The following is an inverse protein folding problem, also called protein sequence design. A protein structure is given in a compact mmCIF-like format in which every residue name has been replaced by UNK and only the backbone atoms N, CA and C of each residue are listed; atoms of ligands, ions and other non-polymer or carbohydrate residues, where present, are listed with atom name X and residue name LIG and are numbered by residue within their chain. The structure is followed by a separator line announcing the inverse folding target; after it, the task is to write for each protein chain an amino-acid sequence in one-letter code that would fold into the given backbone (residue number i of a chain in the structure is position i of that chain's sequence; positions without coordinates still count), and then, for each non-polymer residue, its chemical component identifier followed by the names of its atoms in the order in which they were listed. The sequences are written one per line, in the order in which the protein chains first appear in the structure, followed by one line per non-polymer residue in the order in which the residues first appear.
data_IF_434216228415
#
_entry.id   IF_434216228415
#
_cell.length_a   1.000
_cell.length_b   1.000
_cell.length_c   1.000
_cell.angle_alpha   90.00
_cell.angle_beta   90.00
_cell.angle_gamma   90.00
#
_symmetry.space_group_name_H-M   'P 1'
#
loop_
_entity.id
_entity.type
_entity.pdbx_description
1 polymer ?
#
# COMPACT_ATOMS: atom_id res chain seq x y z
N UNK A 1 7.50 19.43 -9.20
CA UNK A 1 6.36 19.53 -7.92
C UNK A 1 6.16 18.13 -7.78
N UNK A 2 6.15 17.78 -6.34
CA UNK A 2 5.93 16.94 -5.44
C UNK A 2 4.53 16.20 -4.80
N UNK A 3 4.24 15.34 -5.08
CA UNK A 3 2.71 14.71 -4.07
C UNK A 3 3.19 13.92 -3.36
N UNK A 4 2.79 14.06 -2.07
CA UNK A 4 2.59 13.31 -0.84
C UNK A 4 1.35 12.49 -0.43
N UNK A 5 1.42 11.34 -0.56
CA UNK A 5 0.08 10.76 -0.36
C UNK A 5 -0.18 9.78 0.99
N UNK A 6 -0.83 10.04 1.55
CA UNK A 6 -0.64 9.84 2.99
C UNK A 6 -1.77 8.68 2.98
N UNK A 7 -1.01 7.31 3.66
CA UNK A 7 -2.35 5.99 3.79
C UNK A 7 -3.19 6.20 5.07
N UNK A 8 -4.34 6.95 5.47
CA UNK A 8 -5.05 7.49 6.28
C UNK A 8 -5.23 6.64 6.99
N UNK A 9 -5.95 5.29 7.19
CA UNK A 9 -5.98 4.25 7.94
C UNK A 9 -4.66 3.48 8.78
N UNK A 10 -3.91 3.30 7.99
CA UNK A 10 -2.26 3.20 8.32
C UNK A 10 -2.05 4.01 9.55
N UNK A 11 -1.31 5.36 9.00
CA UNK A 11 -0.94 6.72 10.11
C UNK A 11 -2.21 6.70 11.17
N UNK A 12 -3.49 6.87 11.17
CA UNK A 12 -4.45 7.04 12.22
C UNK A 12 -4.20 6.13 12.82
N UNK A 13 -4.60 4.75 12.69
CA UNK A 13 -4.48 3.87 13.73
C UNK A 13 -3.03 3.90 14.10
N UNK A 14 -1.76 3.62 14.04
CA UNK A 14 -0.97 3.75 14.43
C UNK A 14 -0.94 4.64 15.49
N UNK A 15 -1.21 6.10 15.30
CA UNK A 15 -0.92 6.97 16.26
C UNK A 15 -1.84 6.77 16.98
N UNK A 16 -3.18 6.44 17.14
CA UNK A 16 -3.90 6.05 17.75
C UNK A 16 -3.74 5.16 18.91
N UNK A 17 -3.04 4.06 17.95
CA UNK A 17 -2.56 3.08 19.46
C UNK A 17 -1.51 3.60 20.32
N UNK A 18 -0.41 4.31 19.84
CA UNK A 18 0.67 5.40 20.92
C UNK A 18 0.12 6.27 21.20
N UNK A 19 -1.80 6.68 21.06
CA UNK A 19 -2.34 7.85 21.86
C UNK A 19 -3.25 7.45 22.76
N UNK A 20 -3.46 5.90 22.75
CA UNK A 20 -4.69 5.17 24.01
C UNK A 20 -4.66 5.62 25.06
N UNK A 21 -3.09 5.80 25.89
CA UNK A 21 -3.19 6.12 27.61
C UNK A 21 -3.15 7.96 27.59
N UNK A 22 -3.47 8.85 26.76
CA UNK A 22 -3.45 10.04 26.88
C UNK A 22 -5.08 10.62 27.43
N UNK A 23 -5.25 11.74 27.97
CA UNK A 23 -6.31 11.97 28.58
C UNK A 23 -7.39 12.13 27.22
N UNK A 24 -7.04 12.69 26.18
CA UNK A 24 -7.51 12.84 25.03
C UNK A 24 -7.38 12.35 23.83
N UNK A 25 -7.36 10.72 23.63
CA UNK A 25 -6.76 10.06 22.56
C UNK A 25 -7.24 10.39 21.12
N UNK A 26 -8.12 10.77 20.75
CA UNK A 26 -8.45 11.27 19.89
C UNK A 26 -7.98 12.86 19.27
N UNK A 27 -8.15 13.55 20.34
CA UNK A 27 -7.15 15.09 19.61
C UNK A 27 -5.54 14.92 19.27
N UNK A 28 -5.32 13.93 20.40
CA UNK A 28 -3.92 13.26 20.40
C UNK A 28 -3.73 12.77 18.98
N UNK A 29 -4.59 12.31 18.73
CA UNK A 29 -4.32 11.33 17.24
C UNK A 29 -4.42 12.43 16.58
N UNK A 30 -6.01 13.55 15.97
CA UNK A 30 -5.48 14.45 14.93
C UNK A 30 -4.75 15.33 15.32
N UNK A 31 -4.20 15.87 16.31
CA UNK A 31 -2.80 16.35 16.25
C UNK A 31 -1.72 16.31 15.30
N UNK A 32 -1.41 14.85 16.30
CA UNK A 32 -0.11 14.11 15.89
C UNK A 32 -0.12 13.71 14.24
N UNK A 33 -1.09 13.57 14.05
CA UNK A 33 -1.40 13.08 12.48
C UNK A 33 -1.37 14.23 11.27
N UNK A 34 -1.60 15.52 11.81
CA UNK A 34 -1.37 16.81 10.99
C UNK A 34 -0.26 17.09 11.12
N UNK A 35 0.33 16.67 11.74
CA UNK A 35 2.12 17.28 12.91
C UNK A 35 3.03 16.05 11.47
N UNK A 36 2.50 15.01 11.51
CA UNK A 36 3.21 13.82 10.81
C UNK A 36 3.08 14.17 9.28
N UNK A 37 2.13 15.03 9.07
CA UNK A 37 1.82 15.08 7.35
C UNK A 37 2.65 15.95 7.21
N UNK A 38 2.95 17.39 8.02
CA UNK A 38 3.49 18.75 8.17
C UNK A 38 4.65 18.47 7.90
N UNK A 39 5.33 17.36 8.90
CA UNK A 39 6.73 17.25 9.07
C UNK A 39 7.70 16.38 7.84
N UNK A 40 6.27 15.67 7.28
CA UNK A 40 7.03 15.07 5.93
C UNK A 40 6.61 15.76 4.72
N UNK A 41 5.82 16.72 4.61
CA UNK A 41 5.66 17.96 3.30
C UNK A 41 6.61 18.40 3.26
N UNK A 42 7.13 18.97 5.06
CA UNK A 42 8.55 19.66 4.93
C UNK A 42 9.92 18.97 4.28
N UNK A 43 10.16 17.88 4.93
CA UNK A 43 11.02 16.76 4.71
C UNK A 43 10.99 16.96 3.45
N UNK A 44 10.24 16.63 2.22
CA UNK A 44 10.27 16.20 0.98
C UNK A 44 9.65 17.17 0.34
N UNK A 45 9.94 18.65 0.51
CA UNK A 45 9.58 20.30 0.01
C UNK A 45 8.44 19.94 -0.77
N UNK A 46 7.29 19.12 0.10
CA UNK A 46 6.19 18.86 -1.06
C UNK A 46 5.51 20.11 -1.55
N UNK A 47 4.69 20.21 -2.78
CA UNK A 47 4.00 20.86 -2.91
C UNK A 47 2.53 20.43 -3.24
N UNK A 48 1.92 19.52 -3.04
CA UNK A 48 0.88 18.66 -3.20
C UNK A 48 0.71 17.43 -2.14
N UNK A 49 -0.58 17.53 -1.36
CA UNK A 49 -0.51 16.58 -0.38
C UNK A 49 -2.02 15.54 -0.60
N UNK A 50 -2.06 14.48 -0.84
CA UNK A 50 -3.53 13.94 -0.59
C UNK A 50 -3.75 13.17 0.31
N UNK A 51 -4.94 12.85 1.36
CA UNK A 51 -4.64 11.50 2.34
C UNK A 51 -5.96 10.79 1.79
N UNK A 52 -5.79 9.60 1.63
CA UNK A 52 -6.78 8.83 1.19
C UNK A 52 -7.57 8.15 2.47
N UNK A 53 -8.83 7.91 2.76
CA UNK A 53 -9.34 7.55 3.70
C UNK A 53 -9.91 5.89 2.72
N UNK A 54 -9.79 4.66 3.49
CA UNK A 54 -10.64 3.51 2.91
C UNK A 54 -12.23 3.69 4.03
N UNK A 55 -13.05 3.35 2.67
CA UNK A 55 -14.65 3.28 3.22
C UNK A 55 -14.69 1.77 3.20
N UNK A 56 -15.49 1.54 4.58
CA UNK A 56 -16.12 0.20 5.14
C UNK A 56 -16.54 -0.55 4.06
N UNK A 57 -16.23 -0.93 3.03
CA UNK A 57 -17.04 -1.62 1.47
C UNK A 57 -16.74 -2.75 1.77
N UNK A 58 -17.72 -3.99 0.72
CA UNK A 58 -17.00 -5.05 0.35
C UNK A 58 -16.68 -4.54 -1.37
N UNK A 59 -15.16 -5.22 -1.52
CA UNK A 59 -14.71 -4.78 -2.63
C UNK A 59 -14.31 -5.82 -3.62
N UNK A 60 -13.83 -5.61 -4.76
CA UNK A 60 -13.92 -6.17 -6.13
C UNK A 60 -12.55 -7.32 -5.54
N UNK A 61 -11.79 -7.39 -4.43
CA UNK A 61 -10.90 -8.35 -3.88
C UNK A 61 -12.04 -9.50 -2.72
N UNK A 62 -12.85 -9.08 -2.53
CA UNK A 62 -13.53 -9.86 -1.33
C UNK A 62 -14.49 -10.54 -2.29
N UNK A 63 -15.07 -10.33 -3.62
CA UNK A 63 -15.87 -10.96 -4.38
C UNK A 63 -14.79 -12.16 -5.19
N UNK A 64 -13.66 -11.79 -5.63
CA UNK A 64 -12.52 -12.77 -5.71
C UNK A 64 -12.06 -13.87 -5.14
N UNK A 65 -11.91 -13.29 -3.56
CA UNK A 65 -11.40 -14.44 -2.63
C UNK A 65 -12.48 -13.91 -1.02
N UNK A 66 -13.19 -14.68 -0.92
CA UNK A 66 -14.28 -14.45 0.45
C UNK A 66 -13.24 -13.86 1.78
N UNK A 67 -11.99 -14.88 2.04
CA UNK A 67 -11.46 -14.49 3.27
C UNK A 67 -10.62 -13.75 2.95
N UNK A 68 -9.89 -12.54 2.00
CA UNK A 68 -9.64 -11.87 1.94
C UNK A 68 -9.97 -10.66 3.35
N UNK A 69 -8.61 -10.36 3.54
CA UNK A 69 -8.39 -9.92 5.33
C UNK A 69 -9.38 -10.08 6.35
N UNK A 70 -9.62 -11.62 6.26
CA UNK A 70 -10.44 -12.52 7.24
C UNK A 70 -9.41 -12.42 8.27
N UNK A 71 -10.09 -12.42 10.10
CA UNK A 71 -9.48 -12.26 10.85
C UNK A 71 -8.56 -11.05 11.43
N UNK A 72 -9.19 -9.89 10.71
CA UNK A 72 -8.41 -8.65 10.90
C UNK A 72 -9.10 -7.89 12.32
N UNK A 73 -8.36 -7.11 13.42
CA UNK A 73 -8.61 -6.86 14.32
C UNK A 73 -9.99 -5.54 14.05
N UNK A 74 -10.66 -5.46 14.09
CA UNK A 74 -12.04 -4.46 14.12
C UNK A 74 -11.44 -3.03 14.63
N UNK A 75 -11.30 -1.30 13.56
CA UNK A 75 -10.84 -0.64 14.74
C UNK A 75 -11.83 -0.23 16.05
N UNK A 76 -11.23 0.62 16.89
CA UNK A 76 -11.70 0.65 18.27
C UNK A 76 -13.45 1.77 17.74
N UNK A 77 -14.32 1.37 18.80
CA UNK A 77 -14.90 1.61 18.07
C UNK A 77 -15.25 3.39 18.49
N UNK A 78 -14.70 3.73 19.40
CA UNK A 78 -14.60 5.26 19.39
C UNK A 78 -13.93 6.10 18.03
N UNK A 79 -12.85 5.47 18.04
CA UNK A 79 -11.93 5.69 16.25
C UNK A 79 -12.94 5.65 15.25
N UNK A 80 -13.74 4.63 15.12
CA UNK A 80 -14.37 4.40 13.87
C UNK A 80 -15.80 5.69 13.40
N UNK A 81 -16.30 5.88 15.32
CA UNK A 81 -17.21 7.00 15.17
C UNK A 81 -16.88 8.28 14.91
N UNK A 82 -15.38 8.69 15.27
CA UNK A 82 -14.46 10.27 15.22
C UNK A 82 -14.06 10.19 13.53
N UNK A 83 -13.94 9.32 12.83
CA UNK A 83 -13.57 9.25 11.20
C UNK A 83 -13.65 10.09 10.64
N UNK A 84 -14.81 10.36 10.62
CA UNK A 84 -15.43 11.87 9.59
C UNK A 84 -15.46 12.78 10.25
N UNK A 85 -15.50 13.24 11.86
CA UNK A 85 -14.91 14.08 12.22
C UNK A 85 -13.39 14.46 11.98
N UNK A 86 -12.43 13.59 11.71
CA UNK A 86 -10.82 13.35 11.81
C UNK A 86 -10.59 13.77 10.42
N UNK A 87 -11.54 13.44 9.56
CA UNK A 87 -11.66 13.94 7.96
C UNK A 87 -12.02 15.24 7.75
N UNK A 88 -12.65 15.66 8.41
CA UNK A 88 -13.56 17.31 8.43
C UNK A 88 -11.98 18.03 9.04
N UNK A 89 -11.37 17.90 9.96
CA UNK A 89 -10.12 18.34 10.70
C UNK A 89 -9.17 18.36 9.52
N UNK A 90 -8.83 17.33 8.80
CA UNK A 90 -7.52 17.18 7.58
C UNK A 90 -8.19 18.38 6.75
N UNK A 91 -8.83 18.56 6.19
CA UNK A 91 -9.56 19.33 5.64
C UNK A 91 -9.58 20.90 5.60
N UNK A 92 -9.90 21.04 6.53
CA UNK A 92 -10.13 22.13 7.59
C UNK A 92 -8.65 23.02 7.60
N UNK A 93 -7.93 21.81 8.00
CA UNK A 93 -5.98 21.96 7.99
C UNK A 93 -5.56 22.12 6.32
N UNK A 94 -6.34 22.01 5.46
CA UNK A 94 -5.72 22.31 3.74
C UNK A 94 -5.18 20.68 3.25
N UNK A 95 -5.73 19.79 4.12
CA UNK A 95 -5.27 18.22 3.92
C UNK A 95 -6.68 18.35 2.46
N UNK A 96 -6.20 17.69 1.48
CA UNK A 96 -7.04 17.08 0.52
C UNK A 96 -7.66 15.32 0.97
N UNK A 97 -8.65 15.54 1.28
CA UNK A 97 -9.01 13.76 2.18
C UNK A 97 -9.91 13.25 0.72
N UNK A 98 -9.24 12.07 0.16
CA UNK A 98 -10.35 11.03 -0.89
C UNK A 98 -10.60 10.13 0.23
N UNK A 99 -11.56 9.85 -0.44
CA UNK A 99 -12.64 8.11 -0.04
C UNK A 99 -13.23 8.23 -1.45
N UNK A 100 -13.30 7.04 -1.79
CA UNK A 100 -13.81 6.43 -3.16
C UNK A 100 -15.46 5.34 -2.78
N UNK A 101 -16.03 5.25 -3.11
CA UNK A 101 -17.64 4.16 -2.64
C UNK A 101 -16.45 3.14 -3.94
N UNK A 102 -16.58 1.95 -3.58
CA UNK A 102 -16.44 0.78 -4.02
C UNK A 102 -14.79 0.11 -4.70
N UNK A 103 -14.02 1.29 -4.13
CA UNK A 103 -12.59 1.16 -4.46
C UNK A 103 -12.04 0.84 -2.80
N UNK A 104 -10.51 -0.01 -2.76
CA UNK A 104 -9.67 -0.07 -1.89
C UNK A 104 -8.89 1.41 -2.06
N UNK A 105 -8.72 1.93 -0.63
CA UNK A 105 -7.83 3.46 -0.63
C UNK A 105 -6.51 2.66 -0.89
N UNK A 106 -6.08 1.81 -1.16
CA UNK A 106 -4.73 1.13 -1.54
C UNK A 106 -4.44 1.54 -3.10
N UNK A 107 -5.30 0.50 -3.99
CA UNK A 107 -5.72 1.15 -5.45
C UNK A 107 -6.07 2.35 -6.01
N UNK A 108 -6.54 3.03 -5.02
CA UNK A 108 -7.15 4.78 -5.12
C UNK A 108 -5.56 5.48 -5.16
N UNK A 109 -4.96 5.11 -3.69
CA UNK A 109 -3.32 5.46 -3.94
C UNK A 109 -2.51 5.23 -4.95
N UNK A 110 -2.50 4.00 -5.49
CA UNK A 110 -1.66 3.28 -6.47
C UNK A 110 -1.90 3.84 -8.21
N UNK A 111 -3.37 4.26 -8.14
CA UNK A 111 -3.72 5.22 -9.30
C UNK A 111 -3.15 6.77 -9.36
N UNK A 112 -2.94 7.04 -8.07
CA UNK A 112 -3.33 8.60 -7.72
C UNK A 112 -1.57 8.66 -8.04
N UNK A 113 -0.71 7.81 -7.47
CA UNK A 113 0.63 7.64 -7.39
C UNK A 113 1.24 7.62 -8.73
N UNK A 114 0.91 6.63 -9.54
CA UNK A 114 1.35 5.97 -10.93
C UNK A 114 0.82 7.30 -11.56
N UNK A 115 -0.19 7.76 -12.20
CA UNK A 115 -0.67 8.93 -12.73
C UNK A 115 0.18 10.24 -12.20
N UNK A 116 0.18 10.57 -11.23
CA UNK A 116 1.01 11.59 -10.37
C UNK A 116 2.33 11.57 -11.12
N UNK A 117 3.23 10.47 -11.16
CA UNK A 117 4.40 10.34 -11.08
C UNK A 117 4.63 10.01 -13.08
N UNK A 118 3.95 9.42 -13.81
CA UNK A 118 3.65 9.37 -15.05
C UNK A 118 3.67 10.71 -15.70
N UNK A 119 3.07 11.40 -14.92
CA UNK A 119 2.56 13.43 -15.04
C UNK A 119 4.06 13.86 -15.27
N UNK A 120 5.28 13.25 -14.75
CA UNK A 120 6.40 13.96 -13.98
C UNK A 120 6.46 14.29 -12.82
N UNK A 121 5.61 14.60 -11.79
CA UNK A 121 6.00 14.75 -10.66
C UNK A 121 7.18 13.59 -9.91
N UNK A 122 6.99 14.47 -8.58
CA UNK A 122 7.63 13.85 -7.20
C UNK A 122 6.64 12.64 -6.47
N UNK A 123 6.90 11.84 -5.91
CA UNK A 123 5.85 10.96 -5.42
C UNK A 123 6.28 10.08 -4.26
N UNK A 124 5.87 10.47 -3.34
CA UNK A 124 6.01 9.69 -1.55
C UNK A 124 4.45 9.32 -1.64
N UNK A 125 4.59 7.94 -0.86
CA UNK A 125 3.41 7.55 -0.21
C UNK A 125 3.92 7.43 1.05
N UNK A 126 3.32 7.78 1.97
CA UNK A 126 3.12 7.90 3.57
C UNK A 126 2.75 6.52 3.88
N UNK A 127 3.14 5.15 4.10
CA UNK A 127 2.53 3.97 4.48
C UNK A 127 3.50 3.22 5.07
N UNK A 128 3.08 2.27 6.15
CA UNK A 128 4.37 0.84 6.58
C UNK A 128 3.81 -0.33 5.70
N UNK A 129 2.84 0.14 4.55
CA UNK A 129 2.50 -1.54 3.78
C UNK A 129 3.59 -1.89 2.74
N UNK A 130 4.48 -2.39 2.94
CA UNK A 130 4.99 -3.23 1.93
C UNK A 130 3.96 -3.18 0.28
N UNK A 131 3.16 -3.60 0.56
CA UNK A 131 2.49 -3.72 -0.88
C UNK A 131 2.58 -2.76 -1.88
N UNK A 132 2.80 -1.90 -1.52
CA UNK A 132 3.07 -0.25 -2.26
C UNK A 132 4.57 -0.16 -2.56
N UNK A 133 6.00 -0.83 -2.22
CA UNK A 133 7.23 -1.34 -2.95
C UNK A 133 6.50 -1.85 -4.33
N UNK A 134 5.74 -2.33 -4.81
CA UNK A 134 5.86 -2.47 -6.02
C UNK A 134 5.25 -1.54 -7.19
N UNK A 135 5.11 -0.26 -6.76
CA UNK A 135 4.75 0.33 -7.49
C UNK A 135 6.31 1.68 -7.55
N UNK A 136 7.35 1.59 -6.87
CA UNK A 136 8.21 1.81 -6.63
C UNK A 136 8.96 2.33 -7.70
N UNK A 137 10.12 3.37 -8.27
CA UNK A 137 10.69 3.80 -8.94
C UNK A 137 11.18 5.04 -9.48
N UNK A 138 11.90 5.95 -10.03
CA UNK A 138 12.70 6.62 -9.98
C UNK A 138 12.34 8.01 -9.63
N UNK A 139 10.92 8.29 -9.50
CA UNK A 139 9.62 9.29 -9.51
C UNK A 139 8.94 8.94 -7.96
N UNK A 140 8.01 7.48 -7.59
CA UNK A 140 7.75 7.04 -6.55
C UNK A 140 8.33 5.97 -5.39
N UNK A 141 8.38 6.52 -4.60
CA UNK A 141 8.97 6.54 -2.91
C UNK A 141 7.97 5.72 -1.86
N UNK A 142 8.21 5.26 -1.29
CA UNK A 142 6.97 4.46 -0.28
C UNK A 142 8.03 5.12 1.32
N UNK A 143 7.71 5.88 1.96
CA UNK A 143 7.85 6.27 3.68
C UNK A 143 7.33 5.74 4.50
N UNK A 144 8.49 5.40 5.40
CA UNK A 144 7.85 4.85 6.73
C UNK A 144 7.71 6.34 7.85
N UNK A 145 6.53 6.74 8.38
CA UNK A 145 6.84 7.89 9.35
C UNK A 145 7.55 7.54 10.23
N UNK A 146 6.76 5.98 11.06
CA UNK A 146 7.57 5.61 12.24
C UNK A 146 9.25 5.76 12.73
N UNK A 147 9.30 4.90 11.79
CA UNK A 147 11.38 4.63 11.58
C UNK A 147 11.57 5.48 10.91
N UNK A 148 11.15 6.08 10.14
CA UNK A 148 11.55 7.51 8.95
C UNK A 148 12.54 6.44 7.56
N UNK A 149 12.28 5.66 7.38
CA UNK A 149 13.36 4.66 6.35
C UNK A 149 12.16 5.40 4.95
N UNK A 150 12.79 4.65 3.89
CA UNK A 150 12.13 5.22 2.81
C UNK A 150 12.26 3.96 1.74
N UNK A 151 11.11 3.30 1.24
CA UNK A 151 11.75 2.19 0.22
C UNK A 151 11.63 2.85 -1.00
N UNK A 152 12.77 3.19 -1.99
CA UNK A 152 13.22 3.40 -2.85
C UNK A 152 13.82 1.88 -3.96
N UNK A 153 13.58 1.95 -4.94
CA UNK A 153 14.38 1.14 -6.26
C UNK A 153 15.40 -0.01 -5.21
N UNK A 154 16.34 0.73 -4.99
CA UNK A 154 17.63 0.41 -4.54
C UNK A 154 17.32 -0.62 -3.09
N UNK A 155 16.61 0.14 -2.07
CA UNK A 155 16.17 -0.38 -0.89
C UNK A 155 15.61 -1.90 -1.54
N UNK A 156 14.67 -1.61 -2.30
CA UNK A 156 13.40 -3.03 -2.37
C UNK A 156 14.74 -4.08 -3.35
N UNK A 157 15.32 -3.54 -4.08
CA UNK A 157 16.63 -4.77 -4.34
C UNK A 157 17.03 -5.21 -3.19
N UNK A 158 17.86 -4.18 -2.37
CA UNK A 158 18.65 -4.76 -0.93
C UNK A 158 18.13 -5.26 -0.33
N UNK A 159 16.42 -5.72 0.26
CA UNK A 159 15.73 -6.16 1.00
C UNK A 159 15.15 -7.32 0.42
N UNK A 160 14.66 -7.18 -0.72
CA UNK A 160 13.73 -8.32 -1.49
C UNK A 160 14.60 -9.15 -1.77
N UNK A 161 15.85 -8.62 -2.59
CA UNK A 161 16.56 -9.39 -3.94
C UNK A 161 16.13 -9.25 -5.55
N UNK A 162 15.30 -8.29 -4.77
CA UNK A 162 14.07 -8.32 -6.41
C UNK A 162 13.93 -6.72 -6.68
N UNK A 163 13.74 -6.81 -8.22
CA UNK A 163 12.50 -5.66 -8.82
C UNK A 163 11.71 -5.38 -7.90
N UNK A 164 10.91 -4.22 -8.12
CA UNK A 164 9.69 -3.50 -7.27
C UNK A 164 8.36 -4.36 -8.58
N UNK A 165 8.75 -4.80 -9.32
CA UNK A 165 7.64 -5.45 -10.50
C UNK A 165 7.87 -6.66 -9.89
N UNK A 166 8.70 -7.33 -9.71
CA UNK A 166 8.20 -8.57 -8.93
C UNK A 166 7.48 -9.11 -8.04
N UNK A 167 7.54 -7.97 -7.06
CA UNK A 167 7.04 -8.06 -5.69
C UNK A 167 5.38 -8.93 -5.70
N UNK A 168 4.79 -8.15 -6.84
CA UNK A 168 3.65 -9.18 -6.98
C UNK A 168 3.41 -10.65 -7.17
N UNK A 169 4.85 -10.96 -8.34
CA UNK A 169 5.03 -12.51 -8.13
C UNK A 169 5.37 -13.22 -6.95
N UNK A 170 6.50 -12.34 -6.27
CA UNK A 170 6.74 -12.88 -4.88
C UNK A 170 5.21 -13.06 -4.22
N UNK A 171 4.88 -12.46 -3.74
CA UNK A 171 3.43 -12.86 -2.58
C UNK A 171 2.81 -13.41 -3.65
N UNK A 172 2.57 -13.60 -5.10
CA UNK A 172 1.83 -15.12 -5.35
C UNK A 172 2.26 -16.05 -4.75
N UNK A 173 3.94 -16.86 -4.60
CA UNK A 173 4.57 -17.68 -4.56
C UNK A 173 4.08 -18.18 -3.09
N UNK A 174 4.87 -16.41 -2.43
CA UNK A 174 5.22 -17.08 -0.76
C UNK A 174 3.50 -17.07 -0.37
N UNK A 175 2.40 -16.09 -0.73
CA UNK A 175 1.28 -15.82 0.20
C UNK A 175 1.69 -14.34 0.96
N UNK A 176 0.34 -13.90 1.64
CA UNK A 176 0.23 -12.96 2.72
C UNK A 176 -0.45 -13.07 3.67
N UNK A 177 0.05 -13.74 5.49
CA UNK A 177 -0.67 -14.05 5.68
C UNK A 177 -1.33 -12.30 6.74
N UNK A 178 -0.95 -11.17 6.49
CA UNK A 178 -1.42 -9.97 7.20
C UNK A 178 -2.62 -9.88 5.84
N UNK A 179 -3.00 -10.15 4.88
CA UNK A 179 -4.22 -10.38 3.74
C UNK A 179 -4.83 -11.41 3.75
N UNK A 180 -4.11 -12.57 4.73
CA UNK A 180 -4.81 -13.59 4.26
C UNK A 180 -4.93 -14.36 2.82
N UNK A 181 -3.70 -14.18 2.26
CA UNK A 181 -3.78 -14.09 0.74
C UNK A 181 -2.53 -15.89 0.87
N UNK A 182 -3.47 -16.75 0.42
CA UNK A 182 -2.59 -18.23 0.03
C UNK A 182 -1.24 -17.75 -0.61
N UNK A 183 -0.14 -18.91 -0.41
CA UNK A 183 0.59 -18.78 -1.20
C UNK A 183 0.79 -20.35 -2.05
N UNK A 184 1.81 -20.71 -2.50
CA UNK A 184 2.34 -22.16 -2.83
C UNK A 184 2.68 -22.59 -1.84
N UNK A 185 2.40 -23.78 -1.82
CA UNK A 185 2.52 -24.45 -0.69
C UNK A 185 4.57 -25.19 -0.33
N UNK A 186 5.27 -24.52 0.36
CA UNK A 186 6.51 -25.21 0.27
C UNK A 186 7.14 -24.28 -1.00
N UNK A 187 6.68 -23.06 -1.43
CA UNK A 187 7.60 -22.29 -1.77
C UNK A 187 7.59 -21.28 -0.41
N UNK A 188 8.67 -21.06 0.29
CA UNK A 188 8.81 -19.62 1.16
C UNK A 188 9.46 -18.80 0.17
N UNK A 189 9.61 -17.54 1.20
CA UNK A 189 10.47 -16.36 0.63
C UNK A 189 12.03 -16.28 -0.14
N UNK A 190 12.98 -17.55 0.34
CA UNK A 190 14.26 -17.76 -0.42
C UNK A 190 13.45 -18.35 -1.40
N UNK A 191 12.49 -19.63 -1.69
CA UNK A 191 12.73 -20.06 -2.83
C UNK A 191 12.13 -19.26 -4.18
N UNK A 192 11.19 -18.64 -3.61
CA UNK A 192 10.29 -17.17 -4.67
C UNK A 192 11.64 -16.49 -4.80
N UNK A 193 12.42 -15.70 -4.16
CA UNK A 193 13.17 -15.20 -4.15
C UNK A 193 14.49 -15.43 -5.80
N UNK A 194 14.64 -16.76 -5.44
CA UNK A 194 15.64 -17.32 -6.27
C UNK A 194 15.07 -17.75 -7.79
N UNK A 195 13.38 -18.35 -7.68
CA UNK A 195 13.06 -18.78 -8.98
C UNK A 195 12.93 -16.96 -9.51
N UNK A 196 12.23 -16.11 -8.55
CA UNK A 196 11.97 -14.70 -9.65
C UNK A 196 13.53 -14.00 -9.61
N UNK A 197 14.18 -14.28 -9.36
CA UNK A 197 16.27 -13.94 -9.95
C UNK A 197 16.22 -14.96 -11.19
N UNK A 198 15.90 -16.11 -11.42
CA UNK A 198 16.48 -16.40 -12.46
C UNK A 198 15.24 -16.98 -13.38
N UNK A 199 13.86 -16.52 -13.31
CA UNK A 199 13.55 -16.86 -14.47
C UNK A 199 12.39 -15.50 -14.77
N UNK A 200 12.49 -14.53 -13.98
CA UNK A 200 12.07 -13.03 -13.92
C UNK A 200 10.34 -12.91 -13.53
N UNK A 201 9.62 -14.02 -13.82
CA UNK A 201 8.18 -13.63 -13.49
C UNK A 201 7.66 -14.77 -13.51
N UNK A 202 6.39 -14.65 -12.82
CA UNK A 202 5.48 -15.79 -12.29
C UNK A 202 4.52 -16.89 -14.09
N UNK A 203 5.00 -15.49 -14.70
CA UNK A 203 3.96 -16.69 -16.39
C UNK A 203 5.49 -17.21 -17.08
N UNK A 204 6.74 -16.97 -16.97
CA UNK A 204 7.81 -17.32 -17.76
C UNK A 204 7.72 -18.26 -16.71
N UNK A 205 8.15 -18.57 -14.94
CA UNK A 205 8.34 -19.67 -14.45
C UNK A 205 7.19 -20.69 -14.48
N UNK A 206 6.29 -20.26 -15.06
CA UNK A 206 5.07 -21.27 -15.03
C UNK A 206 4.96 -22.05 -16.39
N UNK A 207 5.75 -21.18 -17.34
CA UNK A 207 5.68 -21.99 -18.63
C UNK A 207 7.29 -22.90 -18.57
N UNK A 208 8.43 -22.91 -17.90
CA UNK A 208 9.42 -23.02 -17.77
C UNK A 208 9.65 -23.90 -16.49
N UNK A 209 8.82 -24.41 -15.90
CA UNK A 209 8.77 -25.07 -14.22
C UNK A 209 9.44 -26.30 -14.56
N UNK A 210 9.25 -27.02 -16.03
CA UNK A 210 10.07 -28.69 -16.06
C UNK A 210 11.53 -28.22 -15.53
N UNK A 211 12.38 -26.56 -15.20
CA UNK A 211 13.61 -27.11 -15.46
C UNK A 211 13.81 -26.54 -13.83
N UNK A 212 12.38 -26.53 -13.10
CA UNK A 212 12.46 -26.60 -11.14
C UNK A 212 13.22 -28.10 -10.63
N UNK A 213 13.21 -28.04 -9.98
CA UNK A 213 13.61 -29.22 -9.27
C UNK A 213 12.12 -29.92 -8.88
N UNK A 214 12.16 -31.24 -8.70
CA UNK A 214 11.12 -31.79 -8.43
C UNK A 214 9.90 -31.05 -7.66
N UNK A 215 10.42 -30.92 -6.44
CA UNK A 215 9.54 -30.84 -5.18
C UNK A 215 9.02 -29.43 -5.70
N UNK A 216 9.33 -28.38 -6.18
CA UNK A 216 8.94 -27.11 -6.78
C UNK A 216 8.07 -27.16 -7.78
N UNK A 217 8.73 -27.94 -9.19
CA UNK A 217 8.07 -28.23 -10.08
C UNK A 217 6.49 -28.71 -9.68
N UNK A 218 6.34 -30.01 -8.98
CA UNK A 218 5.23 -30.44 -8.83
C UNK A 218 4.38 -29.82 -7.44
N UNK A 219 4.73 -28.63 -6.65
CA UNK A 219 3.97 -27.27 -5.90
C UNK A 219 3.74 -26.70 -6.92
N UNK A 220 4.08 -26.16 -7.93
CA UNK A 220 3.70 -25.24 -8.64
C UNK A 220 2.62 -25.89 -9.82
N UNK A 221 2.62 -27.26 -10.60
CA UNK A 221 1.48 -27.56 -11.10
C UNK A 221 0.65 -28.04 -10.50
N UNK A 222 0.42 -28.26 -9.15
CA UNK A 222 -0.99 -28.24 -7.99
C UNK A 222 -1.35 -27.31 -7.99
N UNK A 223 -0.15 -26.19 -7.44
CA UNK A 223 -1.00 -24.75 -6.97
C UNK A 223 -1.02 -23.59 -7.87
N UNK A 224 -0.67 -23.78 -9.06
CA UNK A 224 -0.65 -22.54 -10.24
C UNK A 224 -1.63 -21.77 -10.05
N UNK A 225 -3.12 -22.49 -10.45
CA UNK A 225 -4.38 -21.34 -10.18
C UNK A 225 -4.02 -20.70 -9.14
N UNK A 226 -4.45 -21.36 -8.15
CA UNK A 226 -3.74 -20.32 -6.65
C UNK A 226 -3.29 -18.94 -6.52
N UNK A 227 -1.81 -19.49 -7.34
CA UNK A 227 -0.68 -18.29 -7.52
C UNK A 227 -1.21 -17.43 -8.02
N UNK A 228 -1.52 -17.63 -9.52
CA UNK A 228 -2.43 -16.62 -10.71
C UNK A 228 -3.43 -16.22 -9.70
N UNK A 229 -4.23 -16.40 -8.58
CA UNK A 229 -5.21 -15.71 -8.19
C UNK A 229 -4.57 -14.63 -7.19
N UNK A 230 -3.93 -15.37 -6.15
CA UNK A 230 -2.75 -14.60 -5.49
C UNK A 230 -2.32 -12.94 -5.78
N UNK A 231 -1.67 -13.86 -7.21
CA UNK A 231 -1.28 -12.59 -7.65
C UNK A 231 -1.74 -11.35 -8.31
N UNK A 232 -3.42 -11.67 -8.53
CA UNK A 232 -4.35 -10.35 -8.92
C UNK A 232 -4.69 -10.08 -7.56
N UNK A 233 -5.11 -10.76 -6.41
CA UNK A 233 -5.06 -10.20 -5.17
C UNK A 233 -4.11 -9.45 -4.47
N UNK A 234 -2.64 -9.34 -4.81
CA UNK A 234 -1.78 -8.28 -4.24
C UNK A 234 -1.38 -7.74 -5.25
N UNK A 235 -1.61 -7.15 -6.54
CA UNK A 235 -1.59 -6.49 -7.42
C UNK A 235 -2.59 -5.40 -7.57
N UNK A 236 -2.09 -4.16 -7.10
CA UNK A 236 -2.48 -2.73 -6.94
C UNK A 236 -3.27 -2.11 -8.35
N UNK A 237 -4.42 -1.96 -8.10
CA UNK A 237 -5.11 -1.21 -9.52
C UNK A 237 -4.42 0.25 -9.89
N UNK A 238 -4.00 0.44 -10.82
CA UNK A 238 -3.51 1.81 -11.20
C UNK A 238 -4.45 2.36 -12.43
N UNK A 239 -5.80 2.49 -12.39
CA UNK A 239 -6.90 2.55 -13.29
C UNK A 239 -7.95 2.95 -12.53
N UNK A 240 -8.11 2.97 -11.26
CA UNK A 240 -9.54 3.51 -10.45
C UNK A 240 -10.07 5.18 -11.33
N UNK A 241 -10.87 5.33 -11.38
CA UNK A 241 -11.74 7.05 -11.76
C UNK A 241 -11.89 7.59 -10.78
N UNK A 242 -10.48 8.71 -10.60
CA UNK A 242 -10.30 8.91 -9.43
C UNK A 242 -11.11 10.72 -9.36
N UNK A 243 -11.80 11.06 -10.57
CA UNK A 243 -13.17 12.00 -10.76
C UNK A 243 -12.47 13.67 -10.47
N UNK A 244 -10.99 14.08 -10.18
CA UNK A 244 -10.69 15.12 -9.25
C UNK A 244 -9.47 15.30 -10.80
N UNK A 245 -8.84 16.77 -10.25
CA UNK A 245 -7.36 16.96 -10.95
C UNK A 245 -6.48 17.65 -9.91
N UNK A 246 -4.76 18.10 -10.63
CA UNK A 246 -3.89 17.89 -9.79
C UNK A 246 -3.94 19.27 -8.74
N UNK A 247 -4.79 20.54 -9.27
CA UNK A 247 -5.14 21.66 -8.27
C UNK A 247 -5.52 21.61 -7.27
N UNK A 248 -6.44 20.21 -6.85
CA UNK A 248 -6.82 20.08 -6.00
C UNK A 248 -6.48 20.23 -4.82
N UNK A 249 -5.19 19.02 -5.18
CA UNK A 249 -4.55 18.90 -3.92
C UNK A 249 -3.25 19.52 -3.42
N UNK A 250 -3.12 20.77 -3.91
CA UNK A 250 -2.26 21.94 -3.37
C UNK A 250 -2.35 22.16 -2.39
N UNK A 251 -1.14 21.64 -1.80
CA UNK A 251 -0.76 22.25 -0.08
C UNK A 251 -1.02 23.43 0.50
N UNK A 252 -1.93 23.89 1.44
CA UNK A 252 -1.59 25.25 1.57
C UNK A 252 -1.23 25.10 3.18
N UNK A 253 0.18 25.00 3.13
CA UNK A 253 0.58 24.72 4.94
C UNK A 253 0.75 26.76 4.55
N UNK A 254 -0.28 27.08 5.84
CA UNK A 254 -0.13 28.49 6.08
C UNK A 254 -0.90 29.72 5.96
N UNK A 255 -2.20 29.39 6.48
CA UNK A 255 -3.12 30.40 6.80
C UNK A 255 -3.42 30.14 8.16
#
# INVERSE_FOLDING_TARGET
MHLLIVDAMNLIRRIYAAAADTELPLEATRSRCLSAIARNAEYAKVSHVAMVFEQKCQTWRHDLWPDYKLGRPPMPEALQQDLADMQRYFQQSGVFCLDLAGWEGDDVMATLASKAAFAGLQVTILSTDKGFCQLVNSRLSVRNHFDRFTWDELMVEQKFGLKPQQLADFWALTGDSTNHLPGVPGIGPKTAGHLLDQFGSLDVLLVQREQCDTRVRNALSEHWPTALLTRVLARLRTDVPLGFNLHDLRWQSGR
#
